data_IF_105711418409
#
_entry.id   IF_105711418409
#
_cell.length_a   1.000
_cell.length_b   1.000
_cell.length_c   1.000
_cell.angle_alpha   90.00
_cell.angle_beta   90.00
_cell.angle_gamma   90.00
#
_symmetry.space_group_name_H-M   'P 1'
#
loop_
_entity.id
_entity.type
_entity.pdbx_description
1 polymer ?
#
# COMPACT_ATOMS: atom_id res chain seq x y z
N UNK A 1 6.69 -4.03 -67.69
CA UNK A 1 6.96 -3.71 -66.41
C UNK A 1 6.58 -2.77 -65.50
N UNK A 2 5.65 -2.71 -64.63
CA UNK A 2 5.57 -1.16 -64.06
C UNK A 2 6.20 -0.56 -63.16
N UNK A 3 7.07 0.50 -62.99
CA UNK A 3 7.89 0.35 -61.55
C UNK A 3 7.48 1.10 -60.57
N UNK A 4 5.86 1.06 -60.32
CA UNK A 4 5.29 1.59 -59.34
C UNK A 4 5.26 -0.07 -58.67
N UNK A 5 5.46 -1.12 -58.77
CA UNK A 5 4.93 -2.49 -58.07
C UNK A 5 6.27 -2.54 -56.81
N UNK A 6 7.54 -2.49 -57.12
CA UNK A 6 8.98 -2.08 -55.99
C UNK A 6 8.49 -0.98 -55.10
N UNK A 7 7.87 0.13 -55.48
CA UNK A 7 8.13 1.46 -54.84
C UNK A 7 6.82 1.65 -53.61
N UNK A 8 5.58 0.81 -54.24
CA UNK A 8 4.46 0.76 -52.84
C UNK A 8 4.98 -0.22 -52.08
N UNK A 9 5.70 -1.73 -52.71
CA UNK A 9 6.38 -2.45 -51.74
C UNK A 9 7.21 -1.57 -50.32
N UNK A 10 7.94 -0.90 -50.88
CA UNK A 10 9.19 -0.56 -50.02
C UNK A 10 8.38 0.42 -48.81
N UNK A 11 7.23 1.42 -49.47
CA UNK A 11 6.64 2.39 -48.32
C UNK A 11 5.88 1.46 -47.41
N UNK A 12 5.57 0.50 -47.67
CA UNK A 12 4.14 -0.49 -46.87
C UNK A 12 5.37 -1.26 -45.76
N UNK A 13 6.50 -1.97 -46.21
CA UNK A 13 7.60 -2.35 -45.27
C UNK A 13 7.96 -1.12 -43.78
N UNK A 14 7.83 -0.02 -44.71
CA UNK A 14 9.03 1.22 -43.73
C UNK A 14 8.15 1.67 -42.80
N UNK A 15 6.83 1.74 -43.39
CA UNK A 15 5.44 1.68 -41.72
C UNK A 15 5.53 1.00 -41.23
N UNK A 16 5.27 -0.57 -41.37
CA UNK A 16 5.73 -2.01 -41.08
C UNK A 16 6.79 -1.74 -39.38
N UNK A 17 7.62 -1.33 -39.76
CA UNK A 17 8.90 -1.46 -39.01
C UNK A 17 8.73 0.13 -37.79
N UNK A 18 8.35 1.12 -38.54
CA UNK A 18 8.13 2.11 -37.57
C UNK A 18 7.03 1.59 -36.39
N UNK A 19 6.29 1.31 -36.79
CA UNK A 19 4.83 0.45 -35.64
C UNK A 19 5.58 -0.37 -34.71
N UNK A 20 6.40 -1.58 -35.11
CA UNK A 20 7.17 -2.52 -34.55
C UNK A 20 7.81 -1.95 -33.21
N UNK A 21 8.78 -0.64 -33.54
CA UNK A 21 9.56 -0.45 -32.79
C UNK A 21 8.84 0.73 -31.74
N UNK A 22 7.88 1.04 -32.08
CA UNK A 22 6.48 2.16 -30.80
C UNK A 22 6.12 1.00 -29.71
N UNK A 23 5.83 -0.03 -30.65
CA UNK A 23 5.03 -1.25 -29.93
C UNK A 23 5.53 -1.89 -28.85
N UNK A 24 7.39 -1.92 -29.04
CA UNK A 24 8.53 -2.87 -28.10
C UNK A 24 8.53 -1.61 -26.68
N UNK A 25 8.77 -0.31 -27.12
CA UNK A 25 9.05 1.14 -26.06
C UNK A 25 7.73 0.67 -25.68
N UNK A 26 6.48 0.93 -25.62
CA UNK A 26 5.05 1.05 -25.26
C UNK A 26 5.21 -0.01 -23.98
N UNK A 27 5.59 -1.44 -24.51
CA UNK A 27 5.15 -2.40 -23.66
C UNK A 27 6.62 -2.55 -22.55
N UNK A 28 7.72 -2.60 -22.81
CA UNK A 28 8.86 -1.64 -21.36
C UNK A 28 8.54 -0.43 -20.68
N UNK A 29 7.95 -0.03 -20.79
CA UNK A 29 6.80 1.42 -19.86
C UNK A 29 6.12 1.09 -19.51
N UNK A 30 5.45 -0.06 -19.97
CA UNK A 30 3.92 -0.41 -19.10
C UNK A 30 4.70 -1.89 -18.36
N UNK A 31 5.72 -2.50 -18.51
CA UNK A 31 6.17 -3.52 -17.57
C UNK A 31 7.06 -2.97 -16.39
N UNK A 32 7.40 -2.15 -16.76
CA UNK A 32 8.10 -1.77 -15.46
C UNK A 32 7.69 -0.53 -14.55
N UNK A 33 6.42 -0.16 -15.31
CA UNK A 33 5.26 0.76 -14.78
C UNK A 33 4.94 -0.60 -13.58
N UNK A 34 4.63 -1.48 -13.81
CA UNK A 34 3.12 -2.14 -13.24
C UNK A 34 4.32 -3.15 -12.56
N UNK A 35 5.69 -3.45 -12.74
CA UNK A 35 6.47 -4.24 -11.38
C UNK A 35 6.80 -2.65 -10.22
N UNK A 36 6.72 -1.57 -10.49
CA UNK A 36 7.25 -0.56 -9.13
C UNK A 36 6.14 -0.19 -8.85
N UNK A 37 4.29 -1.03 -9.07
CA UNK A 37 3.37 -0.47 -8.76
C UNK A 37 2.82 -1.67 -7.77
N UNK A 38 3.79 -2.74 -7.95
CA UNK A 38 3.13 -3.95 -7.30
C UNK A 38 4.24 -3.93 -6.70
N UNK A 39 5.69 -3.87 -6.04
CA UNK A 39 6.55 -3.31 -5.25
C UNK A 39 5.98 -2.71 -3.82
N UNK A 40 5.72 -1.25 -4.91
CA UNK A 40 4.41 -0.23 -4.18
C UNK A 40 3.62 -0.65 -3.34
N UNK A 41 2.65 -1.82 -4.05
CA UNK A 41 1.62 -2.11 -3.48
C UNK A 41 2.02 -3.05 -2.44
N UNK A 42 2.89 -3.97 -2.33
CA UNK A 42 3.42 -5.10 -1.29
C UNK A 42 3.55 -3.56 -0.15
N UNK A 43 4.95 -3.05 -0.52
CA UNK A 43 5.24 -1.92 0.81
C UNK A 43 3.63 -1.81 1.29
N UNK A 44 3.21 -1.35 0.83
CA UNK A 44 2.28 -0.73 1.35
C UNK A 44 1.10 -1.58 2.40
N UNK A 45 0.79 -2.86 1.99
CA UNK A 45 0.39 -4.37 2.62
C UNK A 45 1.23 -4.40 3.62
N UNK A 46 2.50 -4.52 3.59
CA UNK A 46 3.29 -4.83 4.65
C UNK A 46 3.40 -4.09 5.67
N UNK A 47 2.99 -3.04 5.45
CA UNK A 47 3.24 -1.83 6.82
C UNK A 47 1.16 -1.60 7.53
N UNK A 48 0.35 -1.91 6.72
CA UNK A 48 -0.84 -2.57 7.29
C UNK A 48 -0.34 -3.42 7.77
N UNK A 49 -0.43 -5.06 7.67
CA UNK A 49 -0.12 -5.93 8.40
C UNK A 49 0.53 -5.48 9.88
N UNK A 50 2.25 -4.81 9.62
CA UNK A 50 2.80 -4.38 10.93
C UNK A 50 1.33 -3.78 11.94
N UNK A 51 1.07 -2.84 10.89
CA UNK A 51 0.19 -1.94 12.24
C UNK A 51 -1.24 -2.91 12.70
N UNK A 52 -1.21 -3.89 12.35
CA UNK A 52 -2.37 -4.98 13.03
C UNK A 52 -1.36 -6.16 13.88
N UNK A 53 -0.02 -6.33 13.48
CA UNK A 53 0.76 -7.29 14.48
C UNK A 53 1.20 -6.31 15.86
N UNK A 54 1.10 -4.57 15.52
CA UNK A 54 0.93 -4.06 16.53
C UNK A 54 0.72 -3.81 17.01
N UNK A 55 -1.00 -3.67 16.79
CA UNK A 55 -1.99 -4.16 17.82
C UNK A 55 -2.55 -5.55 18.57
N UNK A 56 -1.66 -6.39 18.21
CA UNK A 56 -1.68 -7.89 18.74
C UNK A 56 -0.56 -7.97 19.98
N UNK A 57 0.26 -7.57 19.30
CA UNK A 57 1.37 -7.59 20.22
C UNK A 57 1.62 -6.70 21.18
N UNK A 58 0.71 -5.37 21.47
CA UNK A 58 0.31 -4.53 22.27
C UNK A 58 -0.68 -5.55 23.53
N UNK A 59 -1.14 -6.57 23.04
CA UNK A 59 -2.20 -7.05 23.99
C UNK A 59 -1.17 -8.44 24.72
N UNK A 60 -0.09 -8.89 24.14
CA UNK A 60 0.63 -9.86 24.57
C UNK A 60 1.46 -9.13 25.89
N UNK A 61 1.54 -10.40 26.98
CA UNK A 61 2.32 -9.99 28.04
C UNK A 61 4.21 -10.43 27.22
N UNK A 62 5.22 -9.57 27.42
CA UNK A 62 5.34 -8.60 29.14
C UNK A 62 4.65 -7.17 28.49
N UNK A 63 4.79 -6.62 27.41
CA UNK A 63 4.44 -5.65 26.93
C UNK A 63 2.83 -4.69 27.48
N UNK A 64 2.29 -5.50 27.80
CA UNK A 64 1.20 -5.22 27.99
C UNK A 64 0.80 -4.40 29.87
N UNK A 65 0.19 -3.36 30.16
CA UNK A 65 -0.96 -2.99 31.17
C UNK A 65 -2.19 -3.43 30.66
N UNK A 66 -2.63 -4.21 29.52
CA UNK A 66 -4.28 -4.54 28.97
C UNK A 66 -4.67 -5.98 29.71
N UNK A 67 -5.69 -6.04 29.47
CA UNK A 67 -6.66 -5.19 28.87
C UNK A 67 -7.25 -3.89 29.87
N UNK A 68 -7.08 -2.81 28.94
CA UNK A 68 -7.86 -1.52 29.34
C UNK A 68 -9.54 -1.42 29.45
N UNK A 69 -9.81 -1.15 30.44
CA UNK A 69 -11.40 -1.02 30.72
C UNK A 69 -12.06 -0.82 29.83
N UNK A 70 -11.77 0.71 29.73
CA UNK A 70 -12.21 1.71 28.45
C UNK A 70 -12.21 1.44 26.82
N UNK A 71 -12.14 0.99 25.90
CA UNK A 71 -12.18 0.97 24.59
C UNK A 71 -12.15 2.17 24.25
N UNK A 72 -12.24 2.90 24.41
CA UNK A 72 -11.92 4.71 23.92
C UNK A 72 -10.45 4.77 24.18
N UNK A 73 -10.30 4.76 25.56
CA UNK A 73 -9.00 4.96 26.11
C UNK A 73 -8.23 3.83 25.44
N UNK A 74 -8.44 2.69 25.35
CA UNK A 74 -7.37 1.91 24.56
C UNK A 74 -7.39 2.44 22.91
N UNK A 75 -8.52 2.60 22.35
CA UNK A 75 -8.55 3.29 20.53
C UNK A 75 -7.50 4.44 20.64
N UNK A 76 -7.58 5.32 21.91
CA UNK A 76 -6.66 6.62 21.83
C UNK A 76 -5.39 5.95 22.02
N UNK A 77 -4.92 5.35 22.68
CA UNK A 77 -3.58 4.49 22.74
C UNK A 77 -3.05 4.16 21.96
N UNK A 78 -3.80 3.15 21.44
CA UNK A 78 -3.32 2.49 20.38
C UNK A 78 -3.14 3.43 18.88
N UNK A 79 -3.71 4.34 18.23
CA UNK A 79 -3.66 4.96 17.46
C UNK A 79 -2.17 6.19 17.88
N UNK A 80 -2.10 6.74 19.34
CA UNK A 80 -0.73 6.91 19.36
C UNK A 80 0.48 6.17 19.37
N UNK A 81 0.28 4.68 19.62
CA UNK A 81 1.05 3.81 19.05
C UNK A 81 1.49 3.93 17.69
N UNK A 82 0.91 3.72 16.34
CA UNK A 82 0.45 3.46 15.32
C UNK A 82 1.16 4.54 14.67
N UNK A 83 0.86 5.89 15.44
CA UNK A 83 1.49 7.09 14.69
C UNK A 83 2.84 7.49 15.35
N UNK A 84 3.28 6.59 16.53
CA UNK A 84 4.67 6.64 16.93
C UNK A 84 5.44 6.01 15.89
N UNK A 85 5.10 4.70 15.68
CA UNK A 85 5.53 4.27 14.52
C UNK A 85 5.09 4.21 12.89
N UNK A 86 4.95 5.93 12.67
CA UNK A 86 4.13 6.38 11.30
C UNK A 86 4.67 6.15 10.70
N UNK A 87 6.37 6.12 10.25
CA UNK A 87 7.07 6.35 9.18
C UNK A 87 7.70 5.10 9.11
N UNK A 88 7.80 3.97 7.87
CA UNK A 88 8.19 2.89 8.04
C UNK A 88 8.72 3.27 6.68
N UNK A 89 10.26 2.36 6.66
CA UNK A 89 10.97 2.54 4.97
C UNK A 89 11.06 1.05 5.05
N UNK A 90 10.31 0.29 3.67
CA UNK A 90 9.93 -0.86 3.56
C UNK A 90 10.58 -1.02 1.85
N UNK A 91 11.74 -1.67 2.00
CA UNK A 91 12.30 -1.69 0.59
C UNK A 91 12.88 -0.37 -0.38
N UNK A 92 13.27 0.53 0.39
CA UNK A 92 13.85 1.84 -0.04
C UNK A 92 12.21 2.64 0.04
N UNK A 93 11.22 2.10 -0.05
CA UNK A 93 9.86 2.84 -0.18
C UNK A 93 9.09 3.44 1.01
N UNK A 94 9.06 4.76 1.08
CA UNK A 94 9.17 5.28 2.24
C UNK A 94 6.95 5.36 2.42
N UNK A 95 6.92 4.80 3.46
CA UNK A 95 5.23 4.70 3.82
C UNK A 95 4.61 5.14 4.92
N UNK A 96 3.99 6.00 5.00
CA UNK A 96 3.61 7.02 6.44
C UNK A 96 1.81 6.24 6.40
N UNK A 97 1.96 6.00 7.76
CA UNK A 97 0.67 5.55 8.84
C UNK A 97 0.20 6.35 9.22
N UNK A 98 -0.90 6.76 9.21
CA UNK A 98 -1.94 7.55 10.20
C UNK A 98 -2.77 7.04 11.27
N UNK A 99 -3.06 6.93 12.26
CA UNK A 99 -4.24 6.72 13.10
C UNK A 99 -5.01 7.88 14.05
N UNK A 100 -6.31 7.51 13.61
CA UNK A 100 -7.30 8.61 14.14
C UNK A 100 -8.25 8.03 15.08
N UNK A 101 -8.74 7.93 16.32
CA UNK A 101 -9.75 7.32 16.76
C UNK A 101 -11.14 8.32 16.52
N UNK A 102 -11.38 7.47 16.42
CA UNK A 102 -13.38 7.85 16.29
C UNK A 102 -14.19 7.08 17.13
N UNK A 103 -14.18 7.68 18.73
CA UNK A 103 -14.72 6.58 19.69
C UNK A 103 -13.66 5.68 19.91
N UNK A 104 -14.39 3.77 19.63
CA UNK A 104 -13.60 2.84 19.88
C UNK A 104 -13.38 2.46 18.76
N UNK A 105 -12.99 2.57 17.18
CA UNK A 105 -11.92 2.43 16.39
C UNK A 105 -11.29 3.25 15.99
N UNK A 106 -10.55 2.92 15.56
CA UNK A 106 -8.90 3.46 14.87
C UNK A 106 -8.86 3.28 13.37
N UNK A 107 -8.80 4.69 13.01
CA UNK A 107 -8.85 4.49 11.23
C UNK A 107 -7.32 4.50 11.19
N UNK A 108 -6.57 3.13 10.33
CA UNK A 108 -5.49 3.31 10.12
C UNK A 108 -5.31 3.78 8.82
N UNK A 109 -4.44 5.07 8.26
CA UNK A 109 -4.46 5.50 6.85
C UNK A 109 -2.86 4.35 6.52
N UNK A 110 -2.35 3.87 5.31
CA UNK A 110 -1.22 3.89 4.84
C UNK A 110 -0.76 4.97 3.08
N UNK A 111 -0.02 5.15 3.40
CA UNK A 111 0.17 6.23 2.14
C UNK A 111 1.30 5.86 1.98
N UNK A 112 1.69 5.43 0.40
CA UNK A 112 3.07 5.30 0.03
C UNK A 112 3.08 6.39 -1.44
N UNK A 113 4.14 6.64 -2.19
CA UNK A 113 4.00 7.47 -2.88
C UNK A 113 3.54 6.95 -4.51
N UNK A 114 2.82 7.35 -5.25
CA UNK A 114 2.35 7.17 -6.44
C UNK A 114 1.08 6.18 -6.46
N UNK A 115 1.07 5.84 -5.03
CA UNK A 115 -0.49 4.87 -4.88
C UNK A 115 -1.63 5.61 -4.34
N UNK A 116 -3.04 4.95 -4.29
CA UNK A 116 -4.06 5.34 -3.74
C UNK A 116 -3.74 5.40 -2.30
N UNK A 117 -4.24 6.06 -1.18
CA UNK A 117 -4.49 5.79 0.01
C UNK A 117 -5.09 4.77 0.48
N UNK A 118 -4.32 3.60 0.93
CA UNK A 118 -5.29 2.06 1.77
C UNK A 118 -5.78 2.87 3.11
N UNK A 119 -6.84 2.76 3.33
CA UNK A 119 -7.33 2.27 4.76
C UNK A 119 -7.87 1.67 5.26
N UNK A 120 -7.81 1.12 6.58
CA UNK A 120 -8.58 0.22 7.54
C UNK A 120 -9.08 0.65 9.03
N UNK A 121 -10.18 0.10 9.72
CA UNK A 121 -10.49 0.11 10.81
C UNK A 121 -9.92 -0.68 11.20
N UNK A 122 -10.01 -0.73 12.82
CA UNK A 122 -9.36 -1.36 13.80
C UNK A 122 -10.24 -1.11 14.83
N UNK A 123 -10.51 -2.85 15.80
CA UNK A 123 -10.94 -2.06 17.05
C UNK A 123 -10.43 -2.70 17.98
N UNK A 124 -10.00 -1.89 18.86
CA UNK A 124 -8.80 -2.48 19.96
C UNK A 124 -9.72 -3.89 20.71
N UNK A 125 -11.04 -3.83 20.50
CA UNK A 125 -11.54 -5.04 21.12
C UNK A 125 -11.37 -6.32 21.10
N UNK A 126 -11.30 -6.18 19.43
CA UNK A 126 -11.15 -7.37 18.55
C UNK A 126 -9.33 -7.58 18.75
N UNK A 127 -8.41 -7.17 19.16
CA UNK A 127 -7.18 -7.27 19.23
C UNK A 127 -6.91 -7.31 20.95
N UNK A 128 -8.05 -7.81 22.00
CA UNK A 128 -8.09 -7.92 23.42
C UNK A 128 -7.47 -6.78 24.24
N UNK A 129 -7.24 -5.56 23.44
CA UNK A 129 -6.61 -4.30 24.25
C UNK A 129 -7.73 -3.29 24.96
N UNK A 130 -8.78 -3.99 25.24
CA UNK A 130 -9.88 -3.34 25.73
C UNK A 130 -10.77 -4.72 26.21
N UNK A 131 -11.60 -4.82 27.51
CA UNK A 131 -12.79 -5.28 27.65
C UNK A 131 -13.87 -4.49 27.22
N UNK A 132 -14.87 -4.96 26.22
CA UNK A 132 -16.41 -4.19 26.79
C UNK A 132 -17.04 -4.90 28.12
N UNK A 133 -16.80 -4.55 29.13
CA UNK A 133 -17.35 -4.71 30.41
C UNK A 133 -18.54 -3.68 30.35
N UNK A 134 -19.59 -3.88 29.68
CA UNK A 134 -21.00 -2.97 29.87
C UNK A 134 -21.20 -2.69 31.09
#
# INVERSE_FOLDING_TARGET
MNLLEPLTAGVIFFIALLASLQIDAYIAQSSNGQASRQELGSAADAAMLASQALASNLSQPPNSPFPIPDCRSAASALAKEINDASVATIDDITVTRSATDQGILVLVEVKADKLATRQRWLSPAAYGLCSSNS
#
